data_IF_292813870943
#
_entry.id   IF_292813870943
#
_cell.length_a   1.000
_cell.length_b   1.000
_cell.length_c   1.000
_cell.angle_alpha   90.00
_cell.angle_beta   90.00
_cell.angle_gamma   90.00
#
_symmetry.space_group_name_H-M   'P 1'
#
loop_
_entity.id
_entity.type
_entity.pdbx_description
1 polymer ?
#
# COMPACT_ATOMS: atom_id res chain seq x y z
N UNK A 1 25.06 48.58 -20.13
CA UNK A 1 23.44 47.73 -18.33
C UNK A 1 23.36 46.79 -19.32
N UNK A 2 24.10 45.48 -19.00
CA UNK A 2 23.46 44.28 -19.61
C UNK A 2 21.77 43.89 -18.65
N UNK A 3 21.21 44.10 -19.65
CA UNK A 3 20.11 43.27 -18.91
C UNK A 3 20.20 41.50 -19.11
N UNK A 4 20.49 41.12 -17.88
CA UNK A 4 20.33 39.73 -17.76
C UNK A 4 18.87 39.72 -17.36
N UNK A 5 18.10 39.02 -18.42
CA UNK A 5 17.06 38.04 -18.35
C UNK A 5 16.73 36.94 -17.69
N UNK A 6 17.23 36.79 -16.82
CA UNK A 6 16.73 35.66 -16.40
C UNK A 6 15.78 34.77 -16.69
N UNK A 7 15.89 33.86 -17.41
CA UNK A 7 14.96 32.86 -17.96
C UNK A 7 13.96 31.93 -17.51
N UNK A 8 13.26 32.77 -17.77
CA UNK A 8 11.69 31.42 -17.03
C UNK A 8 11.58 30.79 -17.21
N UNK A 9 11.50 29.23 -16.36
CA UNK A 9 11.88 27.93 -16.90
C UNK A 9 10.25 27.54 -16.84
N UNK A 10 10.15 26.10 -17.17
CA UNK A 10 8.71 25.64 -17.10
C UNK A 10 8.43 25.54 -15.74
N UNK A 11 9.01 25.29 -14.78
CA UNK A 11 8.43 25.12 -13.40
C UNK A 11 8.21 26.87 -13.47
N UNK A 12 8.70 27.64 -13.48
CA UNK A 12 8.01 29.04 -13.37
C UNK A 12 6.92 29.19 -13.92
N UNK A 13 6.53 28.93 -14.91
CA UNK A 13 5.16 28.59 -15.32
C UNK A 13 4.17 27.73 -14.99
N UNK A 14 4.57 26.83 -14.38
CA UNK A 14 3.37 26.25 -13.58
C UNK A 14 3.23 26.61 -12.15
N UNK A 15 3.99 27.38 -11.59
CA UNK A 15 3.87 28.52 -10.58
C UNK A 15 2.93 29.30 -10.47
N UNK A 16 3.21 30.09 -11.88
CA UNK A 16 2.02 31.29 -12.32
C UNK A 16 1.29 30.69 -13.39
N UNK A 17 0.70 29.85 -13.29
CA UNK A 17 -0.56 29.07 -14.68
C UNK A 17 -1.33 28.99 -12.97
N UNK A 18 -0.79 28.40 -11.69
CA UNK A 18 -1.51 28.20 -10.70
C UNK A 18 -1.77 29.78 -9.62
N UNK A 19 -0.75 30.67 -9.77
CA UNK A 19 -1.27 31.50 -9.32
C UNK A 19 -2.36 32.12 -10.22
N UNK A 20 -2.08 32.44 -11.85
CA UNK A 20 -3.51 33.06 -12.03
C UNK A 20 -4.50 31.99 -11.34
N UNK A 21 -4.71 30.45 -11.31
CA UNK A 21 -5.72 29.76 -11.42
C UNK A 21 -6.55 30.07 -10.33
N UNK A 22 -5.83 30.69 -8.89
CA UNK A 22 -5.91 30.71 -7.69
C UNK A 22 -6.36 32.49 -7.46
N UNK A 23 -5.58 33.29 -7.29
CA UNK A 23 -6.05 34.88 -7.47
C UNK A 23 -6.23 35.50 -8.86
N UNK A 24 -6.42 34.64 -10.11
CA UNK A 24 -6.75 35.45 -11.37
C UNK A 24 -5.88 36.08 -11.72
N UNK A 25 -5.79 36.27 -13.21
CA UNK A 25 -5.02 37.12 -13.72
C UNK A 25 -5.01 38.66 -13.08
N UNK A 26 -5.83 39.23 -13.12
CA UNK A 26 -5.67 40.80 -12.24
C UNK A 26 -4.66 40.65 -11.09
N UNK A 27 -5.15 39.67 -10.26
CA UNK A 27 -4.41 40.12 -9.18
C UNK A 27 -2.89 39.58 -9.03
N UNK A 28 -3.14 38.85 -10.09
CA UNK A 28 -1.73 37.83 -10.33
C UNK A 28 -0.73 39.28 -10.56
N UNK A 29 -1.12 39.69 -12.00
CA UNK A 29 -0.86 40.79 -12.47
C UNK A 29 -0.29 41.94 -11.38
N UNK A 30 -0.94 42.41 -10.80
CA UNK A 30 -1.08 43.52 -9.70
C UNK A 30 0.34 43.08 -8.82
N UNK A 31 -0.15 42.02 -8.29
CA UNK A 31 1.10 41.06 -7.51
C UNK A 31 2.47 41.26 -7.82
N UNK A 32 2.46 41.13 -9.53
CA UNK A 32 3.89 41.38 -9.89
C UNK A 32 4.46 41.82 -10.41
N UNK A 33 3.18 42.94 -10.84
CA UNK A 33 3.64 44.17 -11.67
C UNK A 33 4.30 45.68 -10.76
N UNK A 34 4.15 44.91 -9.71
CA UNK A 34 4.98 46.44 -8.28
C UNK A 34 6.44 45.65 -8.35
N UNK A 35 6.92 44.20 -8.84
CA UNK A 35 8.08 43.98 -8.68
C UNK A 35 9.56 43.89 -9.80
N UNK A 36 10.63 44.20 -9.48
CA UNK A 36 11.50 44.36 -11.19
C UNK A 36 11.42 42.82 -11.42
N UNK A 37 11.47 42.51 -12.88
CA UNK A 37 11.81 41.40 -13.50
C UNK A 37 12.64 40.28 -12.44
N UNK A 38 13.30 40.72 -12.15
CA UNK A 38 14.69 39.77 -11.44
C UNK A 38 13.97 39.09 -9.87
N UNK A 39 13.47 40.27 -9.19
CA UNK A 39 12.48 39.97 -8.06
C UNK A 39 11.13 39.15 -7.98
N UNK A 40 10.36 39.36 -9.65
CA UNK A 40 9.11 38.35 -9.75
C UNK A 40 10.17 36.88 -9.71
N UNK A 41 10.98 36.71 -10.56
CA UNK A 41 11.77 35.70 -10.18
C UNK A 41 11.73 34.98 -9.50
N UNK A 42 12.61 35.34 -8.56
CA UNK A 42 13.30 35.40 -7.18
C UNK A 42 11.78 34.59 -6.25
N UNK A 43 10.91 35.13 -6.56
CA UNK A 43 9.42 35.32 -5.61
C UNK A 43 8.77 33.78 -6.01
N UNK A 44 8.31 33.33 -7.68
CA UNK A 44 8.04 32.33 -8.30
C UNK A 44 9.13 30.94 -8.02
N UNK A 45 10.66 31.74 -8.10
CA UNK A 45 10.92 30.22 -7.59
C UNK A 45 11.07 29.96 -6.20
N UNK A 46 11.35 31.52 -5.39
CA UNK A 46 10.66 30.48 -3.98
C UNK A 46 9.17 30.37 -3.47
N UNK A 47 8.30 30.67 -4.46
CA UNK A 47 7.03 29.96 -3.79
C UNK A 47 7.06 28.02 -4.77
N UNK A 48 7.52 28.11 -5.97
CA UNK A 48 8.16 26.39 -6.12
C UNK A 48 8.89 25.92 -5.38
N UNK A 49 10.02 26.16 -5.28
CA UNK A 49 10.62 25.50 -3.70
C UNK A 49 9.84 25.33 -2.95
N UNK A 50 9.06 26.27 -2.29
CA UNK A 50 7.92 25.88 -0.56
C UNK A 50 6.78 25.27 -1.42
N UNK A 51 6.55 24.88 -2.45
CA UNK A 51 5.48 23.78 -3.09
C UNK A 51 5.82 22.48 -3.09
N UNK A 52 7.54 22.46 -3.65
CA UNK A 52 8.39 20.98 -4.01
C UNK A 52 9.11 20.85 -2.44
N UNK A 53 8.90 21.20 -1.70
CA UNK A 53 9.33 20.89 -0.31
C UNK A 53 8.18 20.42 1.14
N UNK A 54 6.38 20.92 0.59
CA UNK A 54 5.37 21.02 1.12
C UNK A 54 5.05 19.70 0.26
N UNK A 55 4.78 19.32 -0.80
CA UNK A 55 4.61 18.10 -1.46
C UNK A 55 6.20 16.72 -0.95
N UNK A 56 7.04 17.28 -0.80
CA UNK A 56 8.00 16.56 -0.34
C UNK A 56 7.69 16.02 0.94
N UNK A 57 7.46 16.51 1.96
CA UNK A 57 7.09 16.14 2.74
C UNK A 57 5.58 15.32 3.59
N UNK A 58 4.50 15.97 2.49
CA UNK A 58 3.32 15.17 2.09
C UNK A 58 3.39 13.79 2.01
N UNK A 59 4.66 13.65 0.58
CA UNK A 59 4.49 12.36 -0.21
C UNK A 59 5.39 11.50 0.09
N UNK A 60 6.58 11.66 0.75
CA UNK A 60 7.31 10.76 1.58
C UNK A 60 6.99 9.98 2.67
N UNK A 61 6.10 10.54 3.30
CA UNK A 61 5.30 9.41 4.77
C UNK A 61 4.30 9.17 4.34
N UNK A 62 3.54 9.42 2.57
CA UNK A 62 2.71 8.35 2.46
C UNK A 62 3.22 7.34 1.79
N UNK A 63 4.53 7.29 0.87
CA UNK A 63 4.94 6.73 0.23
C UNK A 63 5.69 5.36 1.02
N UNK A 64 6.38 5.86 2.15
CA UNK A 64 6.44 4.90 3.65
C UNK A 64 5.31 3.84 3.82
N UNK A 65 4.19 4.76 4.17
CA UNK A 65 2.81 3.71 4.86
C UNK A 65 2.46 3.16 3.82
N UNK A 66 2.58 3.45 2.72
CA UNK A 66 2.17 2.47 1.25
C UNK A 66 2.57 1.56 1.01
N UNK A 67 4.12 1.37 1.13
CA UNK A 67 5.47 -0.01 1.19
C UNK A 67 5.00 -0.92 2.56
N UNK A 68 4.99 -0.17 3.84
CA UNK A 68 4.31 -0.76 4.69
C UNK A 68 3.08 -1.61 5.10
N UNK A 69 2.18 -1.02 4.84
CA UNK A 69 0.60 -1.67 4.01
C UNK A 69 0.82 -2.94 2.94
N UNK A 70 1.52 -2.61 1.88
CA UNK A 70 1.95 -3.59 1.04
C UNK A 70 2.52 -4.78 1.39
N UNK A 71 3.47 -4.86 2.29
CA UNK A 71 4.75 -5.94 2.97
C UNK A 71 3.62 -6.40 4.15
N UNK A 72 2.67 -5.72 4.76
CA UNK A 72 1.61 -6.25 5.74
C UNK A 72 0.85 -7.52 4.87
N UNK A 73 0.12 -6.55 3.71
CA UNK A 73 -0.71 -7.89 3.51
C UNK A 73 0.26 -8.77 2.58
N UNK A 74 0.95 -8.67 2.32
CA UNK A 74 1.70 -9.97 1.28
C UNK A 74 2.11 -11.44 2.89
N UNK A 75 2.47 -10.61 3.89
CA UNK A 75 2.69 -11.36 4.95
C UNK A 75 1.22 -12.23 5.27
N UNK A 76 0.19 -11.52 5.42
CA UNK A 76 -1.14 -11.73 5.81
C UNK A 76 -1.25 -13.38 4.31
N UNK A 77 -1.45 -12.57 3.73
CA UNK A 77 -1.31 -13.76 2.45
C UNK A 77 -0.34 -15.04 2.69
N UNK A 78 0.76 -14.88 3.07
CA UNK A 78 1.50 -15.93 3.25
C UNK A 78 0.87 -16.82 4.43
N UNK A 79 0.63 -16.01 5.18
CA UNK A 79 0.00 -16.40 6.52
C UNK A 79 -1.44 -17.60 6.06
N UNK A 80 -2.62 -16.93 5.92
CA UNK A 80 -3.04 -17.59 5.21
C UNK A 80 -3.10 -18.56 4.08
N UNK A 81 -1.80 -18.95 3.05
CA UNK A 81 -1.72 -19.58 2.80
C UNK A 81 -1.46 -21.16 3.44
N UNK A 82 0.25 -20.63 4.40
CA UNK A 82 -0.04 -21.81 5.63
C UNK A 82 -1.35 -22.52 6.12
N UNK A 83 -1.99 -21.49 6.84
CA UNK A 83 -2.90 -21.63 7.37
C UNK A 83 -3.99 -22.55 6.68
N UNK A 84 -4.06 -22.27 5.33
CA UNK A 84 -4.90 -23.09 4.25
C UNK A 84 -4.25 -24.62 4.35
N UNK A 85 -3.48 -24.44 3.81
CA UNK A 85 -2.36 -26.09 3.92
C UNK A 85 -2.42 -26.70 5.13
N UNK A 86 -2.63 -26.21 6.60
CA UNK A 86 -2.71 -26.75 7.61
C UNK A 86 -3.65 -27.31 7.74
N UNK A 87 -5.07 -26.65 7.65
CA UNK A 87 -6.36 -26.93 7.57
C UNK A 87 -6.66 -28.28 6.58
N UNK A 88 -5.91 -27.87 5.47
CA UNK A 88 -6.18 -29.10 4.44
C UNK A 88 -5.62 -30.66 5.10
N UNK A 89 -4.46 -30.56 5.72
CA UNK A 89 -3.73 -31.21 6.16
C UNK A 89 -4.29 -32.21 7.14
N UNK A 90 -5.22 -30.96 7.89
CA UNK A 90 -5.76 -31.60 9.08
C UNK A 90 -7.42 -32.61 8.79
N UNK A 91 -7.71 -32.05 7.68
CA UNK A 91 -8.80 -32.70 6.92
C UNK A 91 -8.37 -34.13 6.63
N UNK A 92 -7.46 -34.13 5.86
CA UNK A 92 -7.10 -35.60 5.00
C UNK A 92 -6.97 -36.58 6.20
N UNK A 93 -6.17 -35.94 7.26
CA UNK A 93 -5.97 -37.17 8.59
C UNK A 93 -6.83 -37.17 9.58
N UNK A 94 -7.84 -36.62 9.68
CA UNK A 94 -9.45 -36.65 10.65
C UNK A 94 -10.00 -38.16 8.98
N UNK A 95 -10.33 -37.87 7.75
CA UNK A 95 -10.94 -38.48 7.09
C UNK A 95 -9.80 -40.10 6.94
N UNK A 96 -8.73 -40.07 7.09
CA UNK A 96 -7.49 -41.34 7.11
C UNK A 96 -7.90 -41.79 8.73
N UNK A 97 -8.39 -41.27 9.84
CA UNK A 97 -8.33 -41.76 11.00
C UNK A 97 -10.29 -42.00 10.67
N UNK A 98 -10.64 -41.32 10.65
CA UNK A 98 -12.26 -41.75 10.65
C UNK A 98 -12.31 -43.08 9.95
N UNK A 99 -12.47 -43.21 8.54
CA UNK A 99 -11.58 -44.83 7.90
C UNK A 99 -11.21 -46.28 8.76
N UNK A 100 -9.98 -45.24 9.19
CA UNK A 100 -9.55 -46.48 10.00
C UNK A 100 -9.76 -47.23 11.37
N UNK A 101 -10.70 -45.93 11.19
CA UNK A 101 -11.86 -46.77 12.82
C UNK A 101 -12.67 -47.54 12.36
N UNK A 102 -13.61 -47.61 11.20
CA UNK A 102 -14.31 -47.77 10.89
C UNK A 102 -14.13 -49.16 10.32
N UNK A 103 -12.62 -49.03 10.09
CA UNK A 103 -12.07 -50.96 9.58
C UNK A 103 -12.15 -51.55 10.66
N UNK A 104 -11.56 -50.70 11.74
CA UNK A 104 -10.73 -51.68 13.17
C UNK A 104 -12.31 -51.96 13.91
N UNK A 105 -13.42 -51.58 13.97
CA UNK A 105 -14.43 -52.14 14.33
C UNK A 105 -15.45 -53.08 13.22
N UNK A 106 -15.07 -52.97 12.49
CA UNK A 106 -15.55 -53.92 10.96
C UNK A 106 -14.81 -55.54 11.28
N UNK A 107 -13.51 -55.01 11.47
CA UNK A 107 -12.68 -56.29 11.88
C UNK A 107 -12.43 -56.69 13.41
N UNK A 108 -13.45 -56.49 14.43
CA UNK A 108 -13.69 -56.59 15.38
C UNK A 108 -14.44 -57.87 15.56
N UNK A 109 -14.34 -59.22 14.43
CA UNK A 109 -15.69 -59.97 14.97
C UNK A 109 -15.50 -61.01 16.38
N UNK A 110 -16.63 -60.37 17.15
CA UNK A 110 -17.04 -60.83 18.60
C UNK A 110 -16.00 -62.30 18.65
N UNK A 111 -14.36 -61.97 19.40
CA UNK A 111 -13.09 -63.07 19.41
C UNK A 111 -13.99 -64.51 20.76
N UNK A 112 -15.38 -64.16 21.05
CA UNK A 112 -15.76 -65.08 22.23
C UNK A 112 -16.29 -66.46 21.32
N UNK A 113 -15.73 -67.10 20.93
CA UNK A 113 -16.68 -68.59 20.51
C UNK A 113 -17.22 -68.50 21.77
N UNK A 114 -18.63 -69.56 21.76
CA UNK A 114 -19.75 -69.74 22.95
C UNK A 114 -18.51 -71.02 23.39
N UNK A 115 -18.54 -71.21 24.67
CA UNK A 115 -18.57 -72.59 25.59
C UNK A 115 -19.07 -73.00 25.23
N UNK A 116 -19.27 -74.41 24.97
CA UNK A 116 -20.45 -75.29 24.62
C UNK A 116 -20.42 -76.05 26.33
N UNK A 117 -20.99 -75.80 27.43
CA UNK A 117 -20.74 -76.89 28.25
C UNK A 117 -21.10 -77.89 28.02
N UNK A 118 -20.82 -78.96 27.81
CA UNK A 118 -21.60 -80.45 28.04
C UNK A 118 -21.86 -80.59 28.94
N UNK A 119 -23.30 -80.88 29.71
CA UNK A 119 -23.57 -81.19 30.89
C UNK A 119 -24.36 -82.91 30.90
#
# INVERSE_FOLDING_TARGET
>A
MSSSSTPITPAHQLVLDRMYLVFGEQDTATLLGGLSPENQARLVEGIGRLIDQAVTDAVTPLTALHAALESQLSTMAAHGRTFEESLARSATEVERLTYALHTSEQQSPSRLKPIKLEV
#
